data_IF_646507703103
#
_entry.id   IF_646507703103
#
_cell.length_a   1.000
_cell.length_b   1.000
_cell.length_c   1.000
_cell.angle_alpha   90.00
_cell.angle_beta   90.00
_cell.angle_gamma   90.00
#
_symmetry.space_group_name_H-M   'P 1'
#
loop_
_entity.id
_entity.type
_entity.pdbx_description
1 polymer ?
#
# COMPACT_ATOMS: atom_id res chain seq x y z
N UNK A 1 -23.66 -4.65 7.29
CA UNK A 1 -22.34 -3.45 7.10
C UNK A 1 -21.43 -4.20 6.98
N UNK A 2 -20.22 -3.92 6.11
CA UNK A 2 -18.99 -4.86 5.92
C UNK A 2 -17.67 -3.64 5.43
N UNK A 3 -16.79 -3.34 5.93
CA UNK A 3 -15.58 -2.52 5.69
C UNK A 3 -14.73 -3.57 4.77
N UNK A 4 -14.43 -2.60 3.60
CA UNK A 4 -13.33 -3.55 2.81
C UNK A 4 -12.41 -2.26 2.57
N UNK A 5 -11.16 -3.02 2.89
CA UNK A 5 -9.86 -2.18 2.90
C UNK A 5 -9.08 -3.14 1.37
N UNK A 6 -8.78 -2.22 0.34
CA UNK A 6 -8.89 -2.59 -1.13
C UNK A 6 -7.79 -2.11 -1.28
N UNK A 7 -6.58 -2.27 -1.75
CA UNK A 7 -5.27 -1.74 -2.26
C UNK A 7 -4.09 -2.52 -2.81
N UNK A 8 -3.49 -1.79 -3.64
CA UNK A 8 -2.40 -2.90 -4.05
C UNK A 8 -0.97 -2.48 -3.45
N UNK A 9 -0.17 -3.84 -3.93
CA UNK A 9 0.70 -4.37 -3.26
C UNK A 9 2.00 -4.57 -3.78
N UNK A 10 3.43 -4.90 -3.37
CA UNK A 10 4.11 -5.06 -4.30
C UNK A 10 5.39 -4.48 -4.97
N UNK A 11 4.97 -3.04 -5.50
CA UNK A 11 5.33 -2.21 -5.64
C UNK A 11 6.18 -0.78 -4.72
N UNK A 12 7.68 -1.43 -5.00
CA UNK A 12 8.63 0.03 -4.39
C UNK A 12 8.17 1.74 -4.55
N UNK A 13 7.74 1.51 -2.51
CA UNK A 13 7.27 2.98 -2.38
C UNK A 13 7.54 3.72 -1.50
N UNK A 14 7.98 4.69 -2.32
CA UNK A 14 8.57 5.53 -0.88
C UNK A 14 8.04 6.44 0.06
N UNK A 15 9.22 5.99 1.33
CA UNK A 15 9.24 6.23 2.32
C UNK A 15 9.62 7.20 3.58
N UNK A 16 11.10 7.49 3.05
CA UNK A 16 11.90 8.88 3.49
C UNK A 16 12.95 8.69 2.52
N UNK A 17 13.97 10.65 2.88
CA UNK A 17 14.56 10.69 1.98
C UNK A 17 15.72 11.31 2.32
N UNK A 18 17.17 11.11 1.81
CA UNK A 18 18.21 11.68 2.65
C UNK A 18 18.18 12.70 2.41
N UNK A 19 18.72 13.73 2.77
CA UNK A 19 18.93 14.68 2.57
C UNK A 19 20.19 15.55 2.74
N UNK A 20 21.16 16.13 2.00
CA UNK A 20 21.74 16.82 2.25
C UNK A 20 21.95 18.69 2.35
N UNK A 21 22.50 19.48 3.12
CA UNK A 21 22.55 20.72 2.99
C UNK A 21 23.12 21.06 1.83
N UNK A 22 22.47 22.30 0.80
CA UNK A 22 23.20 23.01 -0.36
C UNK A 22 23.82 23.94 0.05
N UNK A 23 25.30 23.83 -0.19
CA UNK A 23 25.96 25.49 0.25
C UNK A 23 25.71 26.80 -0.52
N UNK A 24 24.67 26.42 -1.69
CA UNK A 24 24.13 27.73 -2.41
C UNK A 24 23.07 27.90 -2.88
N UNK A 25 22.71 28.05 -1.80
CA UNK A 25 20.49 27.94 -1.99
C UNK A 25 20.33 28.66 -3.34
N UNK A 26 20.06 28.23 -3.85
CA UNK A 26 19.68 29.21 -5.59
C UNK A 26 18.14 29.84 -5.44
N UNK A 27 17.33 29.18 -4.33
CA UNK A 27 16.12 29.51 -3.47
C UNK A 27 16.03 29.15 -2.28
N UNK A 28 14.86 29.79 -1.33
CA UNK A 28 14.90 30.02 0.10
C UNK A 28 15.14 28.36 1.25
N UNK A 29 15.40 27.52 -0.03
CA UNK A 29 15.19 26.24 1.18
C UNK A 29 16.49 25.27 1.08
N UNK A 30 17.58 25.13 2.00
CA UNK A 30 18.79 25.11 1.99
C UNK A 30 19.03 23.35 2.16
N UNK A 31 17.94 22.45 1.47
CA UNK A 31 18.61 20.87 1.84
C UNK A 31 17.65 20.51 0.10
N UNK A 32 18.72 19.43 -0.43
CA UNK A 32 18.66 18.37 -1.94
C UNK A 32 18.40 17.41 -1.50
N UNK A 33 17.79 16.34 -2.27
CA UNK A 33 17.79 14.78 -2.04
C UNK A 33 19.30 14.21 -2.25
N UNK A 34 19.91 14.00 -1.64
CA UNK A 34 21.81 13.32 -1.62
C UNK A 34 21.31 12.28 -2.68
N UNK A 35 21.64 12.30 -3.75
CA UNK A 35 21.25 11.43 -4.63
C UNK A 35 22.72 10.71 -5.02
N UNK A 36 23.50 10.72 -4.52
CA UNK A 36 24.47 9.77 -3.81
C UNK A 36 24.20 9.07 -2.80
N UNK A 37 23.48 9.01 -2.28
CA UNK A 37 23.05 7.99 -0.88
C UNK A 37 22.51 6.99 -1.50
N UNK A 38 23.32 5.59 -2.05
CA UNK A 38 22.64 4.38 -2.63
C UNK A 38 23.19 3.61 -1.96
N UNK A 39 22.63 2.23 -1.50
CA UNK A 39 22.79 0.74 -0.93
C UNK A 39 23.06 -0.30 -1.59
N UNK A 40 23.08 0.38 -3.00
CA UNK A 40 23.30 -0.64 -4.24
C UNK A 40 22.33 -1.36 -4.58
N UNK A 41 22.45 -2.58 -5.70
CA UNK A 41 21.36 -2.94 -6.35
C UNK A 41 20.61 -4.56 -5.32
N UNK A 42 21.14 -4.39 -4.02
CA UNK A 42 20.28 -5.11 -3.18
C UNK A 42 19.86 -4.37 -1.64
N UNK A 43 19.94 -2.82 -1.63
CA UNK A 43 19.56 -2.14 -1.06
C UNK A 43 17.86 -1.12 -1.39
N UNK A 44 17.46 -1.13 -0.14
CA UNK A 44 15.92 -0.68 -0.33
C UNK A 44 16.24 1.17 -1.11
N UNK A 45 17.32 1.50 -0.39
CA UNK A 45 17.77 3.02 -0.78
C UNK A 45 18.30 3.51 -1.65
N UNK A 46 18.03 4.05 -2.41
CA UNK A 46 18.29 4.43 -3.95
C UNK A 46 18.27 5.82 -4.11
N UNK A 47 19.53 6.44 -4.93
CA UNK A 47 19.53 7.95 -5.36
C UNK A 47 18.82 8.45 -3.87
N UNK A 48 18.81 8.17 -2.73
CA UNK A 48 18.82 8.83 -1.60
C UNK A 48 17.21 8.94 -1.34
N UNK A 49 16.67 7.86 -1.82
CA UNK A 49 14.92 7.57 -1.73
C UNK A 49 14.87 6.17 -1.06
N UNK A 50 14.68 6.25 -0.14
CA UNK A 50 14.12 5.06 0.68
C UNK A 50 12.81 4.46 0.42
N UNK A 51 12.95 2.86 -0.13
CA UNK A 51 11.63 2.68 -0.14
C UNK A 51 11.12 1.45 0.12
N UNK A 52 9.99 0.88 0.11
CA UNK A 52 9.35 -0.10 0.98
C UNK A 52 7.97 -0.69 0.49
N UNK A 53 7.17 -1.74 0.91
CA UNK A 53 6.56 -2.52 -0.07
C UNK A 53 4.92 -1.45 0.11
N UNK A 54 4.45 -0.92 -0.87
CA UNK A 54 3.38 -0.03 -1.15
C UNK A 54 2.50 -0.55 -2.71
N UNK A 55 2.12 0.85 -3.17
CA UNK A 55 1.10 0.99 -4.36
C UNK A 55 2.39 1.90 -5.44
N UNK A 56 3.37 2.34 -5.29
CA UNK A 56 4.07 3.12 -5.21
C UNK A 56 4.00 4.49 -4.56
N UNK A 57 2.85 4.87 -4.24
CA UNK A 57 2.61 6.16 -3.75
C UNK A 57 2.34 5.64 -2.43
N UNK A 58 1.61 4.91 -1.72
CA UNK A 58 0.79 5.12 -0.80
C UNK A 58 1.57 3.50 0.47
N UNK A 59 3.00 3.75 1.13
CA UNK A 59 3.20 1.97 1.90
C UNK A 59 2.11 1.61 2.27
N UNK A 60 1.87 -0.14 2.38
CA UNK A 60 1.08 -0.96 2.71
C UNK A 60 0.91 -0.30 4.05
N UNK A 61 1.56 -0.34 4.85
CA UNK A 61 1.16 0.15 6.32
C UNK A 61 0.42 1.44 6.33
N UNK A 62 0.09 2.22 5.48
CA UNK A 62 -0.66 3.30 5.31
C UNK A 62 -2.31 2.38 5.34
N UNK A 63 -2.35 1.85 4.15
CA UNK A 63 -3.48 1.54 3.54
C UNK A 63 -4.32 0.34 4.67
N UNK A 64 -3.26 -0.48 4.86
CA UNK A 64 -3.56 -1.65 5.83
C UNK A 64 -3.99 -1.77 7.09
N UNK A 65 -3.19 -0.64 7.60
CA UNK A 65 -2.81 -1.02 9.54
C UNK A 65 -4.23 -0.45 9.95
N UNK A 66 -4.78 0.06 9.30
CA UNK A 66 -6.04 0.18 10.06
C UNK A 66 -7.31 -0.84 9.89
N UNK A 67 -7.49 -1.43 9.05
CA UNK A 67 -7.72 -2.63 8.74
C UNK A 67 -7.51 -4.10 9.57
N UNK A 68 -6.42 -4.35 9.31
CA UNK A 68 -5.62 -5.28 10.29
C UNK A 68 -5.48 -5.05 11.56
N UNK A 69 -5.53 -3.92 12.58
CA UNK A 69 -5.31 -3.91 13.63
C UNK A 69 -6.66 -3.02 14.39
N UNK A 70 -6.68 -1.92 13.64
CA UNK A 70 -6.91 -0.28 14.59
C UNK A 70 -8.65 -0.54 14.48
N UNK A 71 -9.31 -1.61 13.19
CA UNK A 71 -10.82 -1.69 13.57
C UNK A 71 -11.25 -2.93 13.23
N UNK A 72 -10.03 -4.16 13.35
CA UNK A 72 -9.90 -5.45 13.63
C UNK A 72 -10.88 -5.78 14.72
N UNK A 73 -12.17 -6.36 15.09
CA UNK A 73 -12.90 -6.71 16.00
C UNK A 73 -13.57 -5.23 16.46
N UNK A 74 -14.06 -4.94 18.15
CA UNK A 74 -14.66 -4.33 19.01
C UNK A 74 -13.39 -3.22 19.55
N UNK A 75 -13.08 -2.66 18.84
CA UNK A 75 -11.72 -1.18 19.36
C UNK A 75 -12.74 -0.07 19.62
N UNK A 76 -11.98 0.89 20.08
CA UNK A 76 -12.40 2.66 20.36
C UNK A 76 -12.62 3.01 18.86
N UNK A 77 -11.63 2.40 17.93
CA UNK A 77 -11.72 3.02 16.68
C UNK A 77 -12.62 1.92 15.58
N UNK A 78 -13.32 0.67 15.78
CA UNK A 78 -14.99 0.70 15.62
C UNK A 78 -15.61 -0.15 16.69
N UNK A 79 -16.53 0.81 17.22
CA UNK A 79 -16.74 0.34 18.74
C UNK A 79 -18.16 -0.33 18.47
N UNK A 80 -18.88 -0.39 17.34
CA UNK A 80 -19.91 -0.98 16.06
C UNK A 80 -19.51 -2.53 15.85
N UNK A 81 -17.90 -2.98 16.00
CA UNK A 81 -17.16 -4.19 16.06
C UNK A 81 -17.82 -4.76 14.27
N UNK A 82 -17.73 -3.66 13.25
CA UNK A 82 -17.98 -3.99 11.80
C UNK A 82 -17.13 -5.11 11.63
N UNK A 83 -17.49 -6.02 10.94
CA UNK A 83 -16.65 -6.58 10.35
C UNK A 83 -15.51 -5.99 9.24
N UNK A 84 -14.46 -6.23 9.03
CA UNK A 84 -13.35 -5.35 8.14
C UNK A 84 -13.03 -7.09 7.58
N UNK A 85 -12.32 -6.58 6.47
CA UNK A 85 -11.82 -7.44 5.39
C UNK A 85 -10.03 -6.47 4.56
N UNK A 86 -9.20 -7.14 4.27
CA UNK A 86 -8.34 -7.05 3.56
C UNK A 86 -8.16 -7.60 2.28
N UNK A 87 -7.95 -6.88 1.33
CA UNK A 87 -8.00 -7.82 0.02
C UNK A 87 -6.79 -6.59 -0.79
N UNK A 88 -5.70 -7.65 -0.76
CA UNK A 88 -4.21 -6.98 -1.20
C UNK A 88 -4.68 -7.15 -2.63
N UNK A 89 -4.00 -6.96 -3.90
CA UNK A 89 -4.31 -6.62 -5.02
C UNK A 89 -2.19 -6.91 -5.10
N UNK A 90 -1.87 -8.09 -5.36
CA UNK A 90 -0.31 -8.43 -5.73
C UNK A 90 -0.08 -7.64 -7.39
N UNK A 91 0.83 -6.23 -8.16
CA UNK A 91 1.16 -6.17 -8.80
C UNK A 91 1.60 -6.95 -9.67
N UNK A 92 1.11 -7.16 -10.86
CA UNK A 92 1.51 -7.74 -11.91
C UNK A 92 2.09 -7.13 -13.30
N UNK A 93 3.10 -6.82 -13.49
CA UNK A 93 3.87 -6.02 -14.81
C UNK A 93 3.20 -6.65 -15.82
N UNK A 94 2.19 -5.85 -16.70
CA UNK A 94 2.44 -5.94 -18.41
C UNK A 94 2.97 -6.89 -19.08
N UNK A 95 2.63 -7.80 -19.17
CA UNK A 95 3.78 -9.19 -20.82
C UNK A 95 4.05 -9.01 -21.71
N UNK A 96 3.80 -7.28 -21.96
CA UNK A 96 3.86 -6.91 -23.22
C UNK A 96 3.35 -5.21 -23.48
N UNK A 97 3.86 -4.68 -24.25
CA UNK A 97 3.79 -3.27 -24.70
C UNK A 97 2.39 -2.77 -25.07
N UNK A 98 2.11 -4.33 -25.75
CA UNK A 98 0.60 -3.59 -26.08
C UNK A 98 -0.12 -4.01 -24.97
N UNK A 99 -0.27 -4.29 -23.91
CA UNK A 99 -1.34 -4.30 -22.47
C UNK A 99 -1.34 -3.06 -21.66
N UNK A 100 -0.54 -2.22 -22.38
CA UNK A 100 -0.20 -0.97 -21.53
C UNK A 100 -0.11 -0.73 -20.31
N UNK A 101 -0.73 -0.23 -19.56
CA UNK A 101 -0.93 -0.23 -18.04
C UNK A 101 -0.98 -1.73 -17.86
N UNK A 102 -0.90 -2.50 -18.45
CA UNK A 102 -1.77 -4.02 -17.33
C UNK A 102 -2.95 -4.51 -17.00
N UNK A 103 -3.48 -5.39 -17.16
CA UNK A 103 -4.92 -5.79 -16.09
C UNK A 103 -4.58 -5.56 -15.12
N UNK A 104 -3.63 -6.38 -14.23
CA UNK A 104 -3.73 -6.59 -13.17
C UNK A 104 -2.37 -5.63 -12.14
N UNK A 105 -1.98 -4.34 -12.56
CA UNK A 105 -1.41 -3.39 -12.05
C UNK A 105 -2.07 -2.96 -10.28
N UNK A 106 -1.26 -3.03 -9.83
CA UNK A 106 -1.12 -2.80 -8.09
C UNK A 106 -0.95 -0.95 -7.55
N UNK A 107 -0.58 -0.53 -8.94
CA UNK A 107 0.17 0.80 -8.84
C UNK A 107 -1.22 1.94 -8.39
N UNK A 108 -0.99 2.70 -7.66
CA UNK A 108 -1.89 3.55 -6.95
C UNK A 108 -2.83 4.16 -8.00
N UNK A 109 -2.59 4.76 -8.77
CA UNK A 109 -3.84 5.51 -10.09
C UNK A 109 -4.14 4.20 -10.73
N UNK A 110 -3.45 3.40 -11.38
CA UNK A 110 -3.55 1.86 -12.44
C UNK A 110 -4.65 0.90 -11.32
N UNK A 111 -4.32 0.94 -10.39
CA UNK A 111 -5.40 -0.25 -9.84
C UNK A 111 -7.05 0.25 -10.20
N UNK A 112 -7.36 0.98 -10.47
CA UNK A 112 -8.76 1.28 -11.05
C UNK A 112 -8.93 0.57 -12.30
N UNK A 113 -8.13 0.02 -12.74
CA UNK A 113 -8.08 -0.97 -14.07
C UNK A 113 -8.13 -2.63 -13.95
N UNK A 114 -7.44 -2.50 -12.54
CA UNK A 114 -7.22 -4.24 -11.93
C UNK A 114 -8.65 -4.98 -12.37
N UNK A 115 -8.38 -5.93 -13.07
CA UNK A 115 -9.54 -6.85 -12.85
C UNK A 115 -10.15 -7.74 -11.72
N UNK A 116 -8.83 -7.88 -10.97
CA UNK A 116 -10.03 -8.50 -9.55
C UNK A 116 -10.54 -7.53 -9.13
N UNK A 117 -9.60 -6.35 -8.68
CA UNK A 117 -10.69 -5.03 -7.78
C UNK A 117 -11.63 -5.03 -8.32
N UNK A 118 -12.45 -4.24 -9.59
CA UNK A 118 -13.57 -4.33 -10.43
C UNK A 118 -14.34 -5.34 -10.27
N UNK A 119 -13.75 -7.33 -9.86
CA UNK A 119 -14.53 -8.22 -9.58
C UNK A 119 -15.21 -8.25 -8.46
N UNK A 120 -14.35 -7.90 -7.30
CA UNK A 120 -14.61 -7.74 -5.79
C UNK A 120 -15.49 -6.70 -6.10
N UNK A 121 -15.34 -5.51 -6.37
CA UNK A 121 -16.40 -4.21 -5.83
C UNK A 121 -17.71 -4.73 -6.65
N UNK A 122 -17.92 -5.48 -7.87
CA UNK A 122 -18.72 -5.90 -8.41
C UNK A 122 -19.21 -6.91 -8.00
N UNK A 123 -19.09 -7.65 -7.04
CA UNK A 123 -19.38 -8.67 -6.22
C UNK A 123 -20.27 -7.77 -4.94
N UNK A 124 -19.06 -7.05 -4.46
CA UNK A 124 -19.82 -6.45 -3.04
C UNK A 124 -21.21 -6.10 -3.69
N UNK A 125 -20.75 -5.01 -4.56
CA UNK A 125 -22.85 -3.90 -5.36
C UNK A 125 -23.69 -4.92 -5.66
N UNK A 126 -23.51 -6.11 -5.99
CA UNK A 126 -24.15 -7.25 -6.19
C UNK A 126 -24.73 -8.05 -4.70
N UNK A 127 -23.89 -7.59 -3.94
CA UNK A 127 -24.75 -7.98 -2.53
C UNK A 127 -23.61 -9.05 -2.21
N UNK A 128 -22.55 -9.50 -2.24
CA UNK A 128 -22.10 -10.87 -1.93
C UNK A 128 -21.15 -10.30 -0.88
N UNK A 129 -21.48 -10.98 0.37
CA UNK A 129 -20.43 -10.51 1.48
C UNK A 129 -18.69 -10.99 1.48
N UNK A 130 -17.68 -10.64 2.66
CA UNK A 130 -16.92 -10.96 2.60
C UNK A 130 -16.28 -12.14 2.89
N UNK A 131 -17.02 -13.00 3.21
CA UNK A 131 -17.23 -14.80 3.16
C UNK A 131 -17.22 -15.24 1.86
N UNK A 132 -18.41 -14.72 1.04
CA UNK A 132 -18.44 -15.02 -0.13
C UNK A 132 -17.39 -14.75 -1.68
N UNK A 133 -16.26 -13.84 -0.99
CA UNK A 133 -15.12 -13.12 -1.54
C UNK A 133 -13.94 -13.78 -1.04
N UNK A 134 -13.78 -14.42 0.22
CA UNK A 134 -12.90 -15.46 0.27
C UNK A 134 -12.38 -15.29 1.88
N UNK A 135 -12.54 -14.05 2.03
CA UNK A 135 -12.45 -13.63 3.67
C UNK A 135 -11.03 -12.70 3.49
N UNK A 136 -10.10 -12.09 4.47
CA UNK A 136 -9.26 -11.40 3.85
C UNK A 136 -8.04 -12.38 2.72
N UNK A 137 -7.51 -11.53 2.06
CA UNK A 137 -6.49 -11.95 0.90
C UNK A 137 -5.43 -11.03 1.17
N UNK A 138 -4.14 -11.47 1.64
CA UNK A 138 -3.28 -10.54 2.47
C UNK A 138 -1.84 -11.51 1.45
N UNK A 139 -1.28 -10.40 0.71
CA UNK A 139 0.35 -10.84 0.27
C UNK A 139 1.71 -10.78 1.40
N UNK A 140 1.15 -9.32 1.97
CA UNK A 140 2.22 -8.71 2.33
C UNK A 140 2.27 -9.46 4.23
N UNK A 141 3.45 -8.51 4.59
CA UNK A 141 3.72 -8.93 5.96
C UNK A 141 2.42 -7.94 6.96
N UNK A 142 1.56 -7.64 6.55
CA UNK A 142 0.76 -6.13 7.50
C UNK A 142 0.65 -6.69 8.65
N UNK A 143 0.27 -7.93 8.93
CA UNK A 143 -0.63 -8.47 10.24
C UNK A 143 0.67 -8.20 11.26
N UNK A 144 1.78 -8.53 10.82
CA UNK A 144 3.25 -9.22 11.95
C UNK A 144 3.89 -7.31 11.86
N UNK A 145 3.67 -6.84 10.87
CA UNK A 145 3.67 -5.38 11.22
C UNK A 145 2.95 -4.32 11.69
N UNK A 146 1.90 -4.71 12.05
CA UNK A 146 0.91 -4.32 13.30
C UNK A 146 1.26 -4.60 14.49
N UNK A 147 1.42 -5.65 14.77
CA UNK A 147 2.13 -6.07 15.94
C UNK A 147 3.19 -5.33 16.26
N UNK A 148 3.78 -5.00 15.76
CA UNK A 148 4.94 -3.91 16.38
C UNK A 148 4.43 -2.87 16.88
N UNK A 149 3.51 -2.29 16.55
CA UNK A 149 3.03 -0.63 16.81
C UNK A 149 2.14 -1.16 18.13
N UNK A 150 2.27 -0.21 18.66
CA UNK A 150 1.48 0.08 20.31
C UNK A 150 0.52 0.91 19.94
N UNK A 151 -0.72 0.49 19.84
CA UNK A 151 -1.71 1.16 20.12
C UNK A 151 -3.11 0.89 20.93
N UNK A 152 -3.43 1.77 21.90
CA UNK A 152 -4.49 1.31 22.90
C UNK A 152 -5.72 1.34 21.86
N UNK A 153 -6.44 -0.11 21.35
CA UNK A 153 -7.87 -0.60 21.05
C UNK A 153 -8.81 -0.22 21.95
#
# INVERSE_FOLDING_TARGET
MEIYSMYGVGIPTERAYVYRQAAIAQCHIPFQIETSADEGNEGCLNNGVLTVDGDETVPVLSSGFMCAKGWRGRTRFNPSGIKTYIREYDHAPPANLLEGRGTQSGAHVDIMGNFALIEDIMRVAAGSTGKDLGGDQVHSDIFKWSEKISLSL
#
